data_IF_889102952457
#
_entry.id   IF_889102952457
#
_cell.length_a   1.000
_cell.length_b   1.000
_cell.length_c   1.000
_cell.angle_alpha   90.00
_cell.angle_beta   90.00
_cell.angle_gamma   90.00
#
_symmetry.space_group_name_H-M   'P 1'
#
loop_
_entity.id
_entity.type
_entity.pdbx_description
1 polymer ?
#
# COMPACT_ATOMS: atom_id res chain seq x y z
N UNK A 1 -57.70 -4.15 -56.58
CA UNK A 1 -56.62 -3.28 -55.96
C UNK A 1 -55.95 -3.91 -54.69
N UNK A 2 -55.09 -4.72 -54.70
CA UNK A 2 -54.67 -5.14 -53.55
C UNK A 2 -53.74 -4.37 -52.77
N UNK A 3 -53.37 -4.37 -51.51
CA UNK A 3 -52.52 -3.39 -50.63
C UNK A 3 -52.22 -4.45 -50.10
N UNK A 4 -50.65 -4.68 -50.18
CA UNK A 4 -49.34 -4.91 -49.38
C UNK A 4 -49.01 -4.84 -48.56
N UNK A 5 -49.06 -5.26 -47.49
CA UNK A 5 -48.50 -5.12 -46.28
C UNK A 5 -47.21 -5.42 -46.09
N UNK A 6 -46.12 -4.29 -45.98
CA UNK A 6 -44.90 -4.98 -46.24
C UNK A 6 -44.73 -4.90 -44.08
N UNK A 7 -44.03 -6.20 -44.01
CA UNK A 7 -43.58 -6.32 -42.48
C UNK A 7 -42.37 -5.74 -42.08
N UNK A 8 -42.55 -5.23 -41.01
CA UNK A 8 -41.39 -4.40 -40.13
C UNK A 8 -40.22 -5.47 -39.51
N UNK A 9 -38.90 -5.09 -40.34
CA UNK A 9 -37.51 -5.97 -39.96
C UNK A 9 -37.66 -6.09 -38.40
N UNK A 10 -37.20 -7.27 -37.79
CA UNK A 10 -36.89 -7.13 -36.72
C UNK A 10 -35.24 -6.53 -36.24
N UNK A 11 -35.36 -5.66 -35.09
CA UNK A 11 -34.41 -5.08 -34.95
C UNK A 11 -33.48 -6.33 -33.70
N UNK A 12 -32.15 -6.51 -34.30
CA UNK A 12 -31.10 -7.41 -33.08
C UNK A 12 -30.86 -6.28 -32.66
N UNK A 13 -31.36 -6.30 -31.08
CA UNK A 13 -30.54 -6.20 -30.02
C UNK A 13 -29.49 -6.75 -29.96
N UNK A 14 -28.00 -6.01 -30.09
CA UNK A 14 -26.77 -7.02 -29.25
C UNK A 14 -27.50 -7.28 -27.95
N UNK A 15 -27.55 -8.60 -27.43
CA UNK A 15 -27.07 -8.84 -25.96
C UNK A 15 -25.45 -8.73 -25.48
N UNK A 16 -25.33 -7.63 -24.21
CA UNK A 16 -24.64 -7.79 -23.45
C UNK A 16 -24.61 -8.44 -22.59
N UNK A 17 -23.70 -9.55 -22.97
CA UNK A 17 -23.16 -10.57 -22.40
C UNK A 17 -22.54 -9.90 -20.64
N UNK A 18 -23.68 -10.17 -19.99
CA UNK A 18 -23.13 -9.89 -18.20
C UNK A 18 -22.09 -10.75 -18.16
N UNK A 19 -20.96 -10.79 -18.19
CA UNK A 19 -19.78 -11.66 -17.72
C UNK A 19 -19.99 -11.10 -16.61
N UNK A 20 -20.60 -12.07 -15.42
CA UNK A 20 -20.07 -11.64 -13.99
C UNK A 20 -18.04 -11.81 -14.16
N UNK A 21 -18.24 -10.70 -13.30
CA UNK A 21 -16.93 -10.34 -12.94
C UNK A 21 -16.62 -11.37 -11.30
N UNK A 22 -15.86 -12.25 -12.00
CA UNK A 22 -15.21 -13.18 -11.03
C UNK A 22 -13.66 -12.23 -10.47
N UNK A 23 -14.21 -12.16 -8.99
CA UNK A 23 -13.55 -10.97 -8.37
C UNK A 23 -12.11 -12.39 -7.67
N UNK A 24 -11.81 -12.92 -8.17
CA UNK A 24 -11.06 -14.14 -7.56
C UNK A 24 -9.31 -13.92 -8.59
N UNK A 25 -9.20 -12.71 -9.07
CA UNK A 25 -7.72 -12.77 -9.99
C UNK A 25 -6.50 -12.07 -9.68
N UNK A 26 -7.00 -10.96 -9.20
CA UNK A 26 -5.62 -10.31 -8.23
C UNK A 26 -4.64 -10.24 -7.31
N UNK A 27 -4.86 -11.87 -6.48
CA UNK A 27 -3.82 -11.79 -5.28
C UNK A 27 -2.87 -12.49 -6.17
N UNK A 28 -2.13 -12.24 -7.30
CA UNK A 28 -0.72 -12.49 -7.58
C UNK A 28 0.21 -12.37 -6.32
N UNK A 29 0.72 -13.02 -5.55
CA UNK A 29 1.42 -13.11 -4.38
C UNK A 29 2.66 -13.41 -4.88
N UNK A 30 3.24 -12.17 -5.42
CA UNK A 30 4.82 -12.00 -5.83
C UNK A 30 5.50 -11.78 -4.59
N UNK A 31 5.36 -12.61 -3.71
CA UNK A 31 5.85 -12.43 -2.07
C UNK A 31 7.37 -13.04 -2.60
N UNK A 32 8.50 -11.90 -2.36
CA UNK A 32 9.55 -11.62 -3.02
C UNK A 32 9.97 -13.13 -1.80
N UNK A 33 10.78 -13.92 -1.88
CA UNK A 33 10.87 -15.17 -1.21
C UNK A 33 11.66 -15.56 -0.41
N UNK A 34 12.30 -13.86 -0.25
CA UNK A 34 13.62 -13.53 0.41
C UNK A 34 12.39 -12.85 1.61
N UNK A 35 11.54 -12.15 2.17
CA UNK A 35 10.87 -11.90 3.33
C UNK A 35 10.27 -12.77 4.07
N UNK A 36 9.65 -13.64 3.51
CA UNK A 36 9.01 -15.17 4.33
C UNK A 36 10.34 -16.19 4.25
N UNK A 37 11.23 -16.01 3.78
CA UNK A 37 12.54 -16.85 4.39
C UNK A 37 12.68 -16.00 5.50
N UNK A 38 13.04 -14.73 5.80
CA UNK A 38 13.36 -14.30 6.74
C UNK A 38 12.65 -14.65 8.14
N UNK A 39 11.05 -14.47 7.99
CA UNK A 39 10.48 -14.77 8.67
C UNK A 39 10.40 -16.17 9.86
N UNK A 40 10.14 -17.35 8.30
CA UNK A 40 10.58 -18.22 8.98
C UNK A 40 11.44 -19.29 9.53
N UNK A 41 13.04 -18.50 9.26
CA UNK A 41 14.60 -18.03 9.80
C UNK A 41 14.39 -17.92 11.16
N UNK A 42 13.29 -16.85 11.41
CA UNK A 42 13.75 -15.92 12.35
C UNK A 42 13.02 -17.10 13.49
N UNK A 43 11.61 -18.01 13.35
CA UNK A 43 10.61 -18.16 14.05
C UNK A 43 11.30 -20.06 14.14
N UNK A 44 11.95 -20.50 13.53
CA UNK A 44 13.07 -21.77 13.42
C UNK A 44 14.37 -21.24 14.39
N UNK A 45 14.75 -20.39 14.66
CA UNK A 45 16.35 -19.91 15.71
C UNK A 45 15.33 -19.98 17.07
N UNK A 46 14.41 -19.51 17.15
CA UNK A 46 13.57 -19.01 18.37
C UNK A 46 13.90 -20.19 19.50
N UNK A 47 13.60 -21.62 18.89
CA UNK A 47 13.26 -23.06 19.53
C UNK A 47 14.62 -23.42 20.32
N UNK A 48 15.77 -22.27 20.78
CA UNK A 48 16.95 -22.79 21.12
C UNK A 48 17.36 -22.05 22.87
N UNK A 49 16.31 -21.41 23.29
CA UNK A 49 17.46 -21.05 24.69
C UNK A 49 15.88 -20.45 25.46
N UNK A 50 15.44 -21.06 26.04
CA UNK A 50 14.38 -21.27 27.50
C UNK A 50 14.99 -20.45 28.43
N UNK A 51 15.91 -19.22 28.33
CA UNK A 51 15.62 -18.20 29.34
C UNK A 51 14.93 -17.16 29.05
N UNK A 52 14.12 -16.69 30.23
CA UNK A 52 13.26 -15.49 29.69
C UNK A 52 14.38 -13.88 29.76
N UNK A 53 13.54 -13.09 28.99
CA UNK A 53 14.16 -11.88 29.12
C UNK A 53 13.93 -11.34 30.42
N UNK A 54 15.02 -11.03 31.09
CA UNK A 54 15.19 -9.92 32.09
C UNK A 54 14.90 -8.58 32.48
N UNK A 55 15.35 -8.14 30.88
CA UNK A 55 15.68 -6.60 30.71
C UNK A 55 14.78 -6.08 29.82
N UNK A 56 13.70 -5.40 30.38
CA UNK A 56 13.27 -4.56 29.43
C UNK A 56 12.79 -3.12 29.90
N UNK A 57 13.70 -2.39 28.18
CA UNK A 57 13.82 -0.65 28.95
C UNK A 57 11.94 -0.18 28.53
N UNK A 58 11.46 1.05 29.35
CA UNK A 58 10.80 1.78 28.69
C UNK A 58 10.61 2.60 27.78
N UNK A 59 11.18 2.62 26.75
CA UNK A 59 11.52 3.14 25.55
C UNK A 59 12.21 2.55 24.53
N UNK A 60 11.34 2.54 23.32
CA UNK A 60 12.14 1.99 22.03
C UNK A 60 12.02 3.28 21.10
N UNK A 61 13.04 2.77 20.57
CA UNK A 61 13.53 4.06 18.50
C UNK A 61 13.90 3.22 17.83
N UNK A 62 13.12 2.65 17.23
CA UNK A 62 13.30 2.26 15.77
C UNK A 62 13.47 2.94 14.65
N UNK A 63 14.61 2.95 13.82
CA UNK A 63 14.84 3.40 12.92
C UNK A 63 15.12 2.36 11.59
N UNK A 64 14.40 2.59 10.62
CA UNK A 64 14.86 1.32 9.78
C UNK A 64 14.76 1.47 8.44
N UNK A 65 14.66 0.50 7.28
CA UNK A 65 14.45 1.03 5.67
C UNK A 65 13.21 0.22 5.66
N UNK A 66 12.12 0.90 4.45
CA UNK A 66 11.11 0.31 4.31
C UNK A 66 10.39 0.32 2.96
N UNK A 67 10.24 -0.82 2.46
CA UNK A 67 10.10 -1.13 1.31
C UNK A 67 7.93 -1.26 1.40
N UNK A 68 7.32 -0.13 0.85
CA UNK A 68 5.62 0.40 0.85
C UNK A 68 5.52 -0.43 -0.92
N UNK A 69 4.68 -1.75 -0.77
CA UNK A 69 3.68 -2.08 -2.02
C UNK A 69 2.29 -1.79 -1.65
N UNK A 70 1.52 -1.37 -2.97
CA UNK A 70 0.18 -1.20 -3.14
C UNK A 70 0.06 -2.29 -4.26
N UNK A 71 -0.21 -2.78 -4.32
CA UNK A 71 -0.36 -4.58 -5.88
C UNK A 71 -1.42 -3.90 -6.69
N UNK A 72 -2.76 -2.97 -6.21
CA UNK A 72 -3.65 -2.55 -6.87
C UNK A 72 -2.94 -1.44 -7.65
N UNK A 73 -2.64 -0.88 -7.15
CA UNK A 73 -1.97 0.10 -7.67
C UNK A 73 -0.86 0.08 -8.65
N UNK A 74 -0.01 -1.22 -8.08
CA UNK A 74 0.97 -1.54 -9.12
C UNK A 74 2.32 -0.29 -8.09
N UNK A 75 2.46 0.30 -7.40
CA UNK A 75 3.09 0.96 -6.71
C UNK A 75 4.11 -0.02 -5.81
N UNK A 76 5.02 0.83 -6.09
CA UNK A 76 5.92 0.18 -5.45
C UNK A 76 6.97 0.85 -4.79
N UNK A 77 7.46 1.53 -3.25
CA UNK A 77 8.08 2.89 -3.14
C UNK A 77 8.95 1.99 -1.82
N UNK A 78 10.24 2.67 -1.40
CA UNK A 78 11.44 2.91 -1.26
C UNK A 78 11.16 3.73 0.34
N UNK A 79 11.90 3.33 1.42
CA UNK A 79 11.94 4.84 2.09
C UNK A 79 12.45 4.61 3.41
N UNK A 80 12.56 5.52 4.28
CA UNK A 80 12.83 5.29 5.19
C UNK A 80 11.10 5.09 6.64
N UNK A 81 11.33 4.35 7.58
CA UNK A 81 10.44 3.91 8.77
C UNK A 81 10.77 4.18 10.12
N UNK A 82 10.42 4.77 11.10
CA UNK A 82 10.72 5.44 12.16
C UNK A 82 9.50 4.98 13.31
N UNK A 83 10.22 4.29 14.57
CA UNK A 83 8.99 4.12 15.41
C UNK A 83 9.01 4.57 16.88
N UNK A 84 8.36 4.96 17.71
CA UNK A 84 9.01 5.65 19.12
C UNK A 84 7.50 4.75 19.86
N UNK A 85 8.13 3.86 20.94
CA UNK A 85 7.49 2.87 21.64
C UNK A 85 7.32 3.43 22.83
N UNK A 86 6.64 3.31 23.95
CA UNK A 86 6.51 3.34 25.02
C UNK A 86 5.72 2.21 25.94
N UNK A 87 6.65 0.94 26.30
CA UNK A 87 6.69 -0.73 26.95
C UNK A 87 5.76 -0.24 28.61
N UNK A 88 4.89 -0.69 28.59
CA UNK A 88 3.90 -0.31 29.66
C UNK A 88 3.80 -1.41 30.76
N UNK A 89 3.91 -2.59 30.03
CA UNK A 89 4.07 -3.91 30.61
C UNK A 89 4.84 -4.36 29.73
N UNK A 90 5.25 -6.30 30.42
CA UNK A 90 6.12 -6.70 29.93
C UNK A 90 5.58 -7.29 28.65
N UNK A 91 3.86 -6.92 28.34
CA UNK A 91 3.27 -7.77 27.11
C UNK A 91 2.48 -6.80 26.40
N UNK A 92 3.03 -5.39 26.71
CA UNK A 92 1.86 -4.38 26.25
C UNK A 92 2.93 -3.09 26.19
N UNK A 93 2.88 -2.59 25.06
CA UNK A 93 3.68 -0.91 24.65
C UNK A 93 2.15 -0.19 23.74
N UNK A 94 3.02 1.33 23.43
CA UNK A 94 2.22 1.83 22.86
C UNK A 94 3.23 2.39 21.94
N UNK A 95 3.04 2.46 20.55
CA UNK A 95 3.89 2.90 19.64
C UNK A 95 3.05 4.14 18.90
N UNK A 96 3.78 4.91 18.50
CA UNK A 96 3.98 6.08 16.97
C UNK A 96 4.55 5.90 15.88
N UNK A 97 4.27 5.72 14.95
CA UNK A 97 5.24 5.63 13.67
C UNK A 97 5.37 7.03 12.71
N UNK A 98 6.36 7.35 12.02
CA UNK A 98 6.53 8.11 11.12
C UNK A 98 7.30 7.08 9.84
N UNK A 99 6.58 6.95 8.84
CA UNK A 99 7.50 6.43 7.24
C UNK A 99 7.47 7.64 6.48
N UNK A 100 7.92 7.65 5.86
CA UNK A 100 8.75 8.30 3.87
C UNK A 100 8.99 7.36 3.11
N UNK A 101 7.98 7.25 2.46
CA UNK A 101 8.91 6.18 1.06
C UNK A 101 7.94 7.29 -0.13
N UNK A 102 9.23 6.98 -1.45
CA UNK A 102 9.05 7.63 -2.33
C UNK A 102 9.05 6.38 -3.72
N UNK A 103 8.46 6.22 -4.61
CA UNK A 103 8.24 5.39 -6.16
C UNK A 103 7.40 5.86 -7.07
N UNK A 104 7.43 5.44 -8.05
CA UNK A 104 6.65 5.45 -9.67
C UNK A 104 5.47 4.53 -9.48
N UNK A 105 4.59 5.10 -9.88
CA UNK A 105 3.58 4.09 -10.82
C UNK A 105 3.06 4.48 -12.05
N UNK A 106 2.04 3.45 -12.48
CA UNK A 106 2.01 3.67 -13.51
C UNK A 106 0.16 3.77 -13.81
N UNK A 107 -0.64 5.37 -13.56
CA UNK A 107 -2.12 5.11 -13.67
C UNK A 107 -2.80 3.88 -14.99
N UNK A 108 -3.44 3.42 -14.67
CA UNK A 108 -3.98 2.87 -16.06
C UNK A 108 -5.84 3.07 -15.89
N UNK A 109 -6.44 3.29 -16.98
CA UNK A 109 -7.79 3.36 -17.21
C UNK A 109 -8.56 2.49 -16.12
N UNK A 110 -8.37 1.41 -16.38
CA UNK A 110 -9.49 0.46 -15.35
C UNK A 110 -9.89 0.49 -13.66
N UNK A 111 -8.71 1.54 -13.09
CA UNK A 111 -8.50 2.30 -11.91
C UNK A 111 -9.10 3.13 -11.37
N UNK A 112 -9.69 3.99 -13.19
CA UNK A 112 -10.44 5.62 -12.85
C UNK A 112 -12.19 5.17 -12.33
N UNK A 113 -12.88 6.04 -12.01
CA UNK A 113 -14.41 5.96 -12.05
C UNK A 113 -15.14 5.62 -13.26
N UNK A 114 -16.02 4.81 -13.41
CA UNK A 114 -16.21 4.45 -14.90
C UNK A 114 -17.24 5.93 -15.41
N UNK A 115 -17.34 7.08 -14.60
CA UNK A 115 -18.04 8.19 -15.11
C UNK A 115 -16.88 9.02 -15.71
N UNK A 116 -15.46 8.87 -15.38
CA UNK A 116 -14.34 9.57 -15.80
C UNK A 116 -13.64 8.49 -16.79
N UNK A 117 -14.16 7.73 -17.20
CA UNK A 117 -13.50 6.98 -18.54
C UNK A 117 -14.57 7.34 -19.66
N UNK A 118 -15.87 7.43 -19.42
CA UNK A 118 -16.85 7.79 -20.28
C UNK A 118 -16.10 9.08 -20.96
N UNK A 119 -16.07 10.10 -19.76
CA UNK A 119 -15.44 11.46 -19.85
C UNK A 119 -14.32 11.65 -21.14
N UNK A 120 -13.11 10.45 -20.17
CA UNK A 120 -11.95 10.40 -21.42
C UNK A 120 -12.49 9.36 -22.86
N UNK A 121 -12.94 8.63 -23.00
CA UNK A 121 -13.12 7.98 -23.80
C UNK A 121 -13.46 8.48 -25.37
N UNK A 122 -14.59 9.90 -25.67
CA UNK A 122 -14.09 10.75 -26.94
C UNK A 122 -13.37 11.87 -27.33
N UNK A 123 -12.40 12.09 -26.19
CA UNK A 123 -11.03 13.26 -26.14
C UNK A 123 -10.11 11.84 -27.05
N UNK A 124 -10.06 10.42 -26.83
CA UNK A 124 -8.77 9.46 -26.85
C UNK A 124 -9.64 9.69 -28.27
N UNK A 125 -11.05 9.11 -28.45
CA UNK A 125 -11.23 9.24 -29.74
C UNK A 125 -11.19 9.78 -30.99
N UNK A 126 -11.64 11.63 -30.64
CA UNK A 126 -10.62 12.42 -31.68
C UNK A 126 -9.47 12.58 -31.60
N UNK A 127 -8.20 12.11 -30.60
CA UNK A 127 -7.26 12.14 -31.25
C UNK A 127 -6.59 10.25 -32.27
N UNK A 128 -7.44 9.74 -32.03
CA UNK A 128 -7.60 8.62 -33.11
C UNK A 128 -7.77 8.63 -34.62
N UNK A 129 -9.04 9.47 -34.72
CA UNK A 129 -9.57 10.38 -35.69
C UNK A 129 -8.94 11.37 -36.38
N UNK A 130 -8.05 12.12 -35.78
CA UNK A 130 -6.75 12.77 -36.30
C UNK A 130 -5.60 12.09 -36.56
N UNK A 131 -5.27 11.36 -36.56
CA UNK A 131 -4.15 10.55 -36.73
C UNK A 131 -3.18 10.38 -35.63
N UNK A 132 -3.17 11.30 -34.80
CA UNK A 132 -2.59 11.82 -33.63
C UNK A 132 -1.80 10.97 -33.05
N UNK A 133 -2.54 9.58 -32.49
CA UNK A 133 -1.68 8.17 -32.24
C UNK A 133 -3.16 6.91 -32.82
N UNK A 134 -2.51 5.84 -32.60
CA UNK A 134 -3.06 4.58 -33.43
C UNK A 134 -4.27 3.97 -32.69
N UNK A 135 -4.85 3.15 -33.68
CA UNK A 135 -5.96 2.82 -32.62
C UNK A 135 -6.17 2.01 -31.94
N UNK A 136 -4.84 0.94 -31.54
CA UNK A 136 -4.17 0.58 -30.59
C UNK A 136 -3.76 1.32 -29.16
N UNK A 137 -3.96 2.53 -28.93
CA UNK A 137 -3.50 3.29 -28.06
C UNK A 137 -4.10 2.75 -26.79
N UNK A 138 -3.64 2.70 -25.57
CA UNK A 138 -4.18 2.38 -24.36
C UNK A 138 -3.47 3.87 -23.57
N UNK A 139 -4.03 5.13 -22.61
CA UNK A 139 -3.52 5.89 -21.74
C UNK A 139 -2.99 4.91 -20.50
N UNK A 140 -1.61 5.50 -20.46
CA UNK A 140 -0.82 5.04 -19.45
C UNK A 140 -0.33 6.56 -19.06
N UNK A 141 -0.14 7.02 -17.43
CA UNK A 141 -0.13 8.23 -16.94
C UNK A 141 0.92 7.81 -15.85
N UNK A 142 1.89 7.88 -16.07
CA UNK A 142 3.01 7.44 -14.83
C UNK A 142 3.45 8.88 -14.16
N UNK A 143 3.37 8.31 -12.70
CA UNK A 143 3.24 9.37 -11.85
C UNK A 143 4.17 8.81 -10.98
N UNK A 144 4.97 9.99 -10.17
CA UNK A 144 5.62 9.69 -8.96
C UNK A 144 4.70 9.87 -7.89
N UNK A 145 5.17 9.18 -6.99
CA UNK A 145 4.20 9.40 -5.48
C UNK A 145 5.09 9.11 -4.38
N UNK A 146 5.11 10.17 -3.44
CA UNK A 146 5.50 9.96 -2.25
C UNK A 146 4.54 10.05 -1.18
N UNK A 147 4.97 9.27 -0.49
CA UNK A 147 3.79 8.47 0.99
C UNK A 147 4.10 8.86 2.12
N UNK A 148 3.77 9.97 2.90
CA UNK A 148 4.13 9.65 4.58
C UNK A 148 2.78 9.17 5.03
N UNK A 149 3.49 8.35 6.32
CA UNK A 149 2.72 7.84 7.01
C UNK A 149 2.80 8.35 8.36
N UNK A 150 1.40 8.50 9.42
CA UNK A 150 1.65 8.29 10.63
C UNK A 150 0.77 7.62 11.31
N UNK A 151 1.49 6.56 12.19
CA UNK A 151 0.46 5.78 12.82
C UNK A 151 0.47 5.69 14.42
N UNK A 152 -0.52 5.29 14.99
CA UNK A 152 -0.46 4.78 15.94
C UNK A 152 -1.21 3.72 16.73
N UNK A 153 -1.20 3.03 17.68
CA UNK A 153 -1.53 1.85 18.16
C UNK A 153 -0.88 0.71 18.86
N UNK A 154 -1.93 0.10 19.57
CA UNK A 154 -1.08 -0.88 21.06
C UNK A 154 -0.18 -1.60 20.06
N UNK A 155 0.78 -2.01 20.91
CA UNK A 155 1.34 -3.45 20.34
C UNK A 155 1.57 -4.43 21.68
N UNK A 156 1.26 -5.20 21.51
CA UNK A 156 1.33 -6.98 22.03
C UNK A 156 2.57 -7.43 22.13
N UNK A 157 3.31 -7.98 23.01
CA UNK A 157 4.69 -8.57 22.57
C UNK A 157 4.78 -9.63 23.65
N UNK A 158 5.33 -11.02 22.91
CA UNK A 158 5.23 -12.24 23.48
C UNK A 158 7.23 -12.10 23.58
N UNK A 159 7.42 -12.38 24.92
CA UNK A 159 9.05 -11.91 25.28
C UNK A 159 9.47 -12.75 26.14
N UNK A 160 8.66 -14.33 25.57
CA UNK A 160 9.15 -15.42 26.76
C UNK A 160 10.52 -15.62 26.65
N UNK A 161 11.60 -15.82 25.31
CA UNK A 161 12.32 -16.05 24.60
C UNK A 161 13.63 -14.76 25.26
N UNK A 162 14.77 -15.15 25.83
CA UNK A 162 15.82 -14.00 26.24
C UNK A 162 16.07 -12.97 25.33
N UNK A 163 16.47 -13.39 23.93
CA UNK A 163 16.64 -12.46 23.01
C UNK A 163 15.63 -12.43 21.42
N UNK A 164 14.69 -12.76 21.78
CA UNK A 164 13.88 -12.54 20.72
C UNK A 164 12.45 -12.24 21.08
N UNK A 165 12.18 -10.62 20.32
CA UNK A 165 10.41 -10.69 21.07
C UNK A 165 9.96 -10.71 19.47
N UNK A 166 8.98 -11.33 19.68
CA UNK A 166 7.70 -11.25 18.82
C UNK A 166 6.69 -10.28 19.31
N UNK A 167 5.81 -9.27 18.12
CA UNK A 167 4.86 -8.84 18.24
C UNK A 167 3.75 -8.61 16.91
N UNK A 168 3.05 -8.60 17.49
CA UNK A 168 1.86 -7.83 16.54
C UNK A 168 1.30 -6.80 16.92
N UNK A 169 1.07 -5.70 16.27
CA UNK A 169 0.41 -4.36 16.71
C UNK A 169 -0.66 -3.79 15.55
N UNK A 170 -2.03 -3.90 15.97
CA UNK A 170 -3.17 -3.07 15.61
C UNK A 170 -2.82 -1.97 14.97
N UNK A 171 -3.02 -1.28 14.30
CA UNK A 171 -2.47 0.33 14.04
C UNK A 171 -3.43 0.91 13.06
N UNK A 172 -3.64 2.39 13.76
CA UNK A 172 -4.66 2.97 12.70
C UNK A 172 -3.97 4.71 12.71
N UNK A 173 -4.15 5.30 11.23
CA UNK A 173 -3.57 6.47 11.15
C UNK A 173 -3.75 7.04 9.66
N UNK A 174 -3.22 8.15 9.31
CA UNK A 174 -3.41 8.67 8.19
C UNK A 174 -1.70 8.72 7.23
N UNK A 175 -2.49 8.69 5.90
CA UNK A 175 -1.60 8.54 4.70
C UNK A 175 -1.23 10.28 4.29
N UNK A 176 -0.38 10.92 4.16
CA UNK A 176 -0.45 12.03 3.19
C UNK A 176 0.16 11.36 1.92
N UNK A 177 -0.19 11.50 1.02
CA UNK A 177 0.31 11.17 -0.90
C UNK A 177 0.67 12.26 -1.50
N UNK A 178 1.78 12.29 -2.42
CA UNK A 178 2.21 13.31 -3.13
C UNK A 178 2.10 13.09 -4.59
N UNK A 179 1.40 12.74 -5.31
CA UNK A 179 1.37 12.53 -6.56
C UNK A 179 1.50 13.51 -7.35
N UNK A 180 2.78 13.06 -8.36
CA UNK A 180 3.29 14.10 -9.84
C UNK A 180 3.46 13.57 -10.71
N UNK A 181 2.19 13.53 -11.72
CA UNK A 181 2.14 12.73 -13.40
C UNK A 181 3.10 13.60 -13.96
N UNK A 182 3.93 12.40 -14.50
CA UNK A 182 5.01 12.75 -15.53
C UNK A 182 4.23 12.25 -16.94
N UNK A 183 3.83 12.56 -18.15
CA UNK A 183 2.87 12.47 -18.86
C UNK A 183 4.08 12.18 -20.08
N UNK A 184 3.86 10.74 -20.95
CA UNK A 184 4.86 10.46 -21.77
C UNK A 184 4.22 11.32 -23.10
N UNK A 185 3.34 11.74 -23.35
CA UNK A 185 2.48 11.89 -24.68
C UNK A 185 1.23 13.23 -24.41
N UNK A 186 1.40 13.88 -25.57
CA UNK A 186 0.31 14.99 -25.68
C UNK A 186 -0.99 14.80 -25.03
N UNK A 187 -1.68 13.56 -25.62
CA UNK A 187 -2.89 12.73 -24.89
C UNK A 187 -3.05 13.20 -23.13
N UNK A 188 -1.72 11.65 -22.84
CA UNK A 188 -1.53 12.09 -21.14
C UNK A 188 -1.48 13.22 -20.91
N UNK A 189 -0.14 14.41 -21.50
CA UNK A 189 -0.03 16.12 -21.14
C UNK A 189 -1.63 16.68 -20.97
N UNK A 190 -2.46 16.39 -21.89
CA UNK A 190 -3.74 17.51 -21.81
C UNK A 190 -4.79 16.42 -20.49
N UNK A 191 -4.52 15.33 -20.53
CA UNK A 191 -4.85 14.22 -19.68
C UNK A 191 -4.85 15.04 -18.19
N UNK A 192 -3.23 15.08 -18.06
CA UNK A 192 -3.21 15.42 -16.56
C UNK A 192 -3.29 16.50 -16.05
N UNK A 193 -3.14 17.45 -17.16
CA UNK A 193 -3.82 19.09 -16.66
C UNK A 193 -5.17 19.19 -16.47
N UNK A 194 -6.04 18.41 -16.79
CA UNK A 194 -7.80 17.99 -16.76
C UNK A 194 -7.73 17.79 -14.92
N UNK A 195 -6.77 16.48 -14.66
CA UNK A 195 -6.92 15.90 -13.85
C UNK A 195 -6.23 16.29 -12.48
N UNK A 196 -5.03 17.06 -13.31
CA UNK A 196 -4.33 17.75 -11.79
C UNK A 196 -3.28 18.95 -12.68
N UNK A 197 -4.64 20.48 -12.42
CA UNK A 197 -3.74 21.59 -13.26
C UNK A 197 -2.77 22.33 -12.35
N UNK A 198 -2.36 21.64 -11.31
CA UNK A 198 -1.15 22.05 -10.12
C UNK A 198 -0.50 21.79 -10.58
N UNK A 199 -0.26 20.66 -11.48
CA UNK A 199 0.87 19.90 -11.83
C UNK A 199 1.32 18.74 -10.61
N UNK A 200 1.11 19.42 -9.40
CA UNK A 200 0.76 17.78 -8.40
C UNK A 200 -0.77 17.63 -7.93
N UNK A 201 -0.90 17.03 -7.10
CA UNK A 201 -1.97 16.41 -6.16
C UNK A 201 -1.23 15.84 -4.83
N UNK A 202 -1.83 16.61 -3.82
CA UNK A 202 -1.82 15.85 -2.28
C UNK A 202 -2.95 15.68 -1.77
N UNK A 203 -3.20 14.20 -1.22
CA UNK A 203 -4.37 13.48 -0.38
C UNK A 203 -3.78 13.69 0.49
N UNK A 204 -4.87 13.23 1.31
CA UNK A 204 -4.90 13.19 2.71
C UNK A 204 -5.76 11.96 2.99
N UNK A 205 -5.65 10.65 3.95
CA UNK A 205 -6.44 9.28 3.10
C UNK A 205 -5.87 9.07 4.89
N UNK A 206 -7.27 8.66 6.16
CA UNK A 206 -7.12 7.48 6.78
C UNK A 206 -7.01 6.17 6.56
N UNK A 207 -6.20 5.15 7.62
CA UNK A 207 -5.75 3.67 7.16
C UNK A 207 -6.12 3.27 8.54
N UNK A 208 -6.59 2.04 8.74
CA UNK A 208 -6.58 0.84 10.05
C UNK A 208 -5.84 -0.17 9.23
N UNK A 209 -5.37 -0.87 10.10
CA UNK A 209 -4.38 -2.27 9.88
C UNK A 209 -3.72 -2.75 10.95
N UNK A 210 -3.38 -4.11 10.73
CA UNK A 210 -2.12 -4.71 11.41
C UNK A 210 -0.91 -4.95 11.11
N UNK A 211 0.12 -4.64 11.98
CA UNK A 211 1.27 -5.48 11.64
C UNK A 211 1.70 -6.41 12.73
N UNK A 212 2.84 -6.98 12.46
CA UNK A 212 3.95 -7.73 13.63
C UNK A 212 5.49 -7.82 13.28
N UNK A 213 5.99 -8.61 13.81
CA UNK A 213 7.17 -8.97 13.83
C UNK A 213 8.17 -9.53 14.78
N UNK A 214 9.00 -9.45 14.49
CA UNK A 214 10.56 -9.87 15.52
C UNK A 214 11.44 -8.91 15.16
N UNK A 215 12.11 -9.03 16.72
CA UNK A 215 12.92 -8.37 17.11
C UNK A 215 13.92 -9.28 18.00
N UNK A 216 15.47 -9.16 17.28
CA UNK A 216 16.64 -9.84 17.48
C UNK A 216 17.17 -9.08 18.63
N UNK A 217 17.31 -9.12 19.66
CA UNK A 217 17.80 -8.46 20.99
C UNK A 217 19.60 -8.80 20.96
N UNK A 218 20.10 -7.79 20.42
CA UNK A 218 21.86 -8.15 20.60
C UNK A 218 22.53 -7.46 21.34
N UNK A 219 21.99 -6.84 22.16
CA UNK A 219 22.32 -6.08 23.68
C UNK A 219 20.80 -5.67 24.68
N UNK A 220 21.20 -5.41 25.82
CA UNK A 220 20.34 -4.70 26.15
C UNK A 220 19.69 -3.30 26.00
N UNK A 221 20.26 -2.92 25.14
CA UNK A 221 20.15 -1.92 24.51
C UNK A 221 19.85 -1.36 23.24
N UNK A 222 20.29 -3.02 22.29
CA UNK A 222 20.01 -2.62 21.19
C UNK A 222 20.12 -3.77 20.31
N UNK A 223 18.65 -3.62 19.25
CA UNK A 223 18.33 -4.86 18.67
C UNK A 223 18.04 -4.33 16.95
N UNK A 224 17.79 -6.06 16.40
CA UNK A 224 17.21 -5.53 15.18
C UNK A 224 15.97 -5.72 14.89
N UNK A 225 15.28 -4.98 14.45
CA UNK A 225 14.03 -5.73 14.33
C UNK A 225 13.71 -5.58 12.60
N UNK A 226 12.63 -6.60 13.03
CA UNK A 226 11.89 -6.67 10.97
C UNK A 226 10.46 -7.11 11.51
N UNK A 227 9.70 -6.31 10.51
CA UNK A 227 8.31 -5.68 10.72
C UNK A 227 7.21 -5.77 9.59
N UNK A 228 6.26 -6.56 9.52
CA UNK A 228 5.24 -5.96 8.20
C UNK A 228 3.94 -5.57 8.57
N UNK A 229 3.75 -4.37 8.40
CA UNK A 229 2.38 -3.93 8.23
C UNK A 229 1.29 -4.56 6.90
N UNK A 230 0.02 -4.56 7.09
CA UNK A 230 -0.85 -4.60 6.33
C UNK A 230 -2.04 -4.07 6.43
N UNK A 231 -2.24 -2.65 5.65
CA UNK A 231 -3.37 -1.64 6.10
C UNK A 231 -4.02 -1.36 4.92
N UNK A 232 -5.38 -0.99 5.42
CA UNK A 232 -6.49 -0.70 4.28
C UNK A 232 -6.46 0.89 4.05
N UNK A 233 -6.52 1.52 3.17
CA UNK A 233 -6.64 2.92 2.83
C UNK A 233 -7.77 3.06 0.95
N UNK A 234 -7.96 4.11 1.13
CA UNK A 234 -8.76 5.16 -0.23
C UNK A 234 -8.08 6.19 -0.65
N UNK A 235 -7.02 6.64 -0.97
CA UNK A 235 -6.07 7.14 -1.50
C UNK A 235 -6.91 7.63 -2.92
N UNK A 236 -6.72 8.72 -3.39
CA UNK A 236 -7.55 9.59 -4.13
C UNK A 236 -8.88 9.38 -4.56
N UNK A 237 -10.04 8.91 -3.65
CA UNK A 237 -11.15 8.85 -3.23
C UNK A 237 -11.93 9.93 -4.69
N UNK A 238 -11.48 10.55 -4.88
CA UNK A 238 -11.52 11.58 -6.10
C UNK A 238 -11.85 10.86 -7.38
N UNK A 239 -10.61 10.15 -7.66
CA UNK A 239 -10.10 9.99 -8.84
C UNK A 239 -9.92 8.15 -8.57
N UNK A 240 -9.81 7.55 -7.89
CA UNK A 240 -9.62 6.26 -7.63
C UNK A 240 -10.51 5.41 -7.09
N UNK A 241 -11.51 4.79 -7.76
CA UNK A 241 -12.82 3.75 -7.71
C UNK A 241 -12.94 3.13 -6.24
N UNK A 242 -11.81 2.35 -5.41
CA UNK A 242 -11.88 1.41 -4.53
C UNK A 242 -10.59 1.60 -3.63
N UNK A 243 -10.68 1.07 -2.37
CA UNK A 243 -9.94 1.05 -1.51
C UNK A 243 -9.24 -0.03 -1.52
N UNK A 244 -7.64 0.09 -1.18
CA UNK A 244 -6.83 -0.76 -1.54
C UNK A 244 -6.01 -1.16 -0.05
N UNK A 245 -5.42 -2.70 -0.86
CA UNK A 245 -4.38 -3.01 0.57
C UNK A 245 -3.02 -3.40 0.09
N UNK A 246 -2.05 -1.89 1.50
CA UNK A 246 -0.87 -1.72 1.23
C UNK A 246 0.07 -2.48 2.10
N UNK A 247 0.83 -2.80 1.88
CA UNK A 247 1.97 -4.20 2.54
C UNK A 247 2.97 -3.09 2.81
N UNK A 248 3.30 -2.89 4.05
CA UNK A 248 5.01 -2.52 4.15
C UNK A 248 5.84 -3.13 4.85
N UNK A 249 7.13 -3.43 4.43
CA UNK A 249 7.98 -4.47 4.95
C UNK A 249 9.15 -3.06 5.70
N UNK A 250 9.71 -3.37 6.80
CA UNK A 250 10.67 -2.64 7.37
C UNK A 250 12.06 -3.81 8.25
N UNK A 251 12.84 -2.78 8.12
CA UNK A 251 14.65 -3.82 8.54
C UNK A 251 15.29 -2.56 9.25
N UNK A 252 15.20 -2.67 10.60
CA UNK A 252 16.39 -1.60 11.14
C UNK A 252 16.66 -1.99 12.12
N UNK A 253 17.14 -1.19 12.97
CA UNK A 253 18.11 -0.78 14.32
C UNK A 253 16.78 -0.52 15.10
N UNK A 254 16.54 -0.98 16.68
CA UNK A 254 15.85 -0.80 17.66
C UNK A 254 17.02 -0.60 18.54
N UNK A 255 16.65 0.82 19.06
CA UNK A 255 17.31 1.21 20.47
C UNK A 255 16.13 1.46 21.76
N UNK A 256 16.73 1.16 23.04
CA UNK A 256 16.09 0.61 24.32
C UNK A 256 16.41 1.47 25.25
N UNK A 257 15.72 2.41 25.92
CA UNK A 257 16.30 3.42 26.96
C UNK A 257 15.34 3.30 28.25
N UNK A 258 15.90 4.10 29.14
CA UNK A 258 15.04 4.32 30.59
C UNK A 258 15.25 2.94 31.10
N UNK A 259 14.23 3.42 32.32
CA UNK A 259 14.67 2.22 33.29
C UNK A 259 13.74 1.54 33.35
N UNK A 260 14.30 0.20 33.56
CA UNK A 260 14.07 -1.62 33.37
C UNK A 260 12.42 -1.42 34.15
N UNK A 261 11.31 -2.21 33.31
CA UNK A 261 9.85 -2.12 33.91
C UNK A 261 9.79 -3.77 34.59
N UNK A 262 10.48 -4.75 34.45
CA UNK A 262 10.60 -5.96 34.73
C UNK A 262 11.21 -6.24 35.90
N UNK A 263 11.39 -4.85 36.84
CA UNK A 263 12.02 -4.94 38.52
C UNK A 263 10.80 -4.49 38.93
#
# INVERSE_FOLDING_TARGET
MSIVASSPAAQNSPRISRRCFSAGKYWNWNCRPFACAILIASFLLATIAGAQQTQLKRYDLYVGFADLNSPALGLNQTGLHTQFGVNVRRWYAIGFDYSVSSGSTVLKPDLLPVTLQEQLAPIIEAYIQAGVVPPTYQLTLPAHITTQSFATGPQFAYRYFSWVTLFVRPSVGAFRLAATPHPADPIATTISQALVPSGHKVDWTDFYGIGGGDEILLTPHFGVRSQMDVVYNHPFNDILVNGFWTMRYSVGLNIHAGKNILK
#
